data_IF_289942382249
#
_entry.id   IF_289942382249
#
_cell.length_a   1.000
_cell.length_b   1.000
_cell.length_c   1.000
_cell.angle_alpha   90.00
_cell.angle_beta   90.00
_cell.angle_gamma   90.00
#
_symmetry.space_group_name_H-M   'P 1'
#
loop_
_entity.id
_entity.type
_entity.pdbx_description
1 polymer ?
#
# COMPACT_ATOMS: atom_id res chain seq x y z
N UNK A 1 -28.03 8.72 -34.16
CA UNK A 1 -26.93 7.79 -33.96
C UNK A 1 -26.28 8.76 -32.92
N UNK A 2 -25.77 8.14 -31.75
CA UNK A 2 -25.00 8.81 -30.44
C UNK A 2 -24.03 8.92 -31.08
N UNK A 3 -23.25 9.96 -31.11
CA UNK A 3 -21.78 10.35 -31.19
C UNK A 3 -21.31 10.26 -29.67
N UNK A 4 -20.37 9.02 -29.53
CA UNK A 4 -19.45 8.99 -28.66
C UNK A 4 -18.08 10.00 -28.88
N UNK A 5 -18.07 11.14 -28.03
CA UNK A 5 -16.62 11.74 -27.90
C UNK A 5 -15.31 11.19 -26.89
N UNK A 6 -14.49 11.04 -27.37
CA UNK A 6 -13.17 10.55 -27.09
C UNK A 6 -12.58 11.30 -26.26
N UNK A 7 -13.06 10.70 -24.76
CA UNK A 7 -11.79 11.79 -23.72
C UNK A 7 -10.67 11.64 -23.95
N UNK A 8 -9.80 12.68 -24.45
CA UNK A 8 -8.64 12.87 -24.74
C UNK A 8 -8.05 12.93 -23.55
N UNK A 9 -6.48 12.81 -23.32
CA UNK A 9 -5.76 12.42 -22.21
C UNK A 9 -5.77 14.06 -21.85
N UNK A 10 -6.47 13.83 -20.47
CA UNK A 10 -6.10 15.02 -19.43
C UNK A 10 -4.74 15.55 -19.10
N UNK A 11 -4.43 16.56 -19.89
CA UNK A 11 -2.98 17.64 -19.82
C UNK A 11 -2.86 17.43 -17.92
N UNK A 12 -1.82 16.99 -17.73
CA UNK A 12 -1.18 16.86 -16.31
C UNK A 12 -0.85 18.39 -16.18
N UNK A 13 -1.76 19.38 -16.08
CA UNK A 13 -1.53 20.48 -15.21
C UNK A 13 -0.98 20.27 -13.74
N UNK A 14 0.43 21.05 -13.66
CA UNK A 14 0.92 20.93 -12.64
C UNK A 14 -0.10 21.50 -11.57
N UNK A 15 -0.46 20.40 -10.40
CA UNK A 15 -0.62 20.68 -8.91
C UNK A 15 0.53 21.12 -7.79
N UNK A 16 0.31 22.58 -7.84
CA UNK A 16 1.82 22.49 -6.45
C UNK A 16 1.36 21.78 -5.37
N UNK A 17 1.23 20.71 -5.07
CA UNK A 17 1.07 20.11 -3.55
C UNK A 17 2.18 20.71 -2.88
N UNK A 18 1.49 21.26 -1.80
CA UNK A 18 2.56 21.32 -0.61
C UNK A 18 3.76 19.65 -0.54
N UNK A 19 5.19 19.76 -1.06
CA UNK A 19 6.11 18.79 -0.78
C UNK A 19 5.97 17.88 0.72
N UNK A 20 5.29 18.32 1.68
CA UNK A 20 5.69 17.15 2.40
C UNK A 20 4.64 15.71 2.17
N UNK A 21 5.95 15.48 0.96
CA UNK A 21 5.14 13.62 0.83
C UNK A 21 5.70 13.05 2.30
N UNK A 22 4.38 12.86 2.77
CA UNK A 22 4.72 11.61 3.71
C UNK A 22 4.93 10.43 3.03
N UNK A 23 7.05 10.29 3.28
CA UNK A 23 7.30 8.98 2.30
C UNK A 23 7.28 7.97 3.34
N UNK A 24 6.26 7.41 3.30
CA UNK A 24 6.09 6.10 4.23
C UNK A 24 7.17 4.65 3.81
N UNK A 25 7.72 4.45 5.09
CA UNK A 25 8.66 3.61 5.00
C UNK A 25 8.37 2.58 4.13
N UNK A 26 9.49 1.81 3.03
CA UNK A 26 8.61 0.81 2.10
C UNK A 26 9.75 0.03 2.57
N UNK A 27 9.00 -1.42 2.70
CA UNK A 27 9.78 -2.57 3.74
C UNK A 27 9.59 -3.56 3.06
N UNK A 28 10.88 -4.40 2.33
CA UNK A 28 10.51 -5.47 1.23
C UNK A 28 9.66 -7.05 2.29
N UNK A 29 8.85 -7.66 0.96
CA UNK A 29 8.22 -8.56 1.48
C UNK A 29 9.35 -9.80 2.63
N UNK A 30 10.23 -9.77 1.86
CA UNK A 30 10.98 -10.73 2.40
C UNK A 30 11.35 -10.27 4.00
N UNK A 31 11.75 -8.71 4.14
CA UNK A 31 12.09 -8.40 5.36
C UNK A 31 10.88 -8.65 6.61
N UNK A 32 9.48 -8.62 6.26
CA UNK A 32 8.76 -8.75 6.64
C UNK A 32 8.67 -10.77 6.95
N UNK A 33 8.79 -11.22 5.90
CA UNK A 33 8.92 -12.65 6.23
C UNK A 33 9.64 -13.33 6.97
N UNK A 34 10.93 -12.66 7.26
CA UNK A 34 12.67 -12.71 8.02
C UNK A 34 11.84 -12.67 9.48
N UNK A 35 11.17 -11.13 9.40
CA UNK A 35 10.52 -10.98 11.17
C UNK A 35 9.72 -11.59 11.94
N UNK A 36 9.01 -12.16 11.03
CA UNK A 36 7.77 -13.22 11.30
C UNK A 36 8.16 -14.55 11.60
N UNK A 37 9.46 -15.28 10.88
CA UNK A 37 9.77 -16.27 10.91
C UNK A 37 9.14 -16.86 10.21
N UNK A 38 8.80 -16.63 8.59
CA UNK A 38 7.44 -16.98 7.91
C UNK A 38 6.23 -16.94 8.75
N UNK A 39 5.87 -16.04 9.06
CA UNK A 39 4.61 -16.29 10.03
C UNK A 39 4.14 -16.99 10.72
N UNK A 40 5.39 -17.99 11.29
CA UNK A 40 5.04 -18.72 12.53
C UNK A 40 4.34 -18.60 13.42
N UNK A 41 3.55 -19.65 14.05
CA UNK A 41 2.76 -19.20 14.92
C UNK A 41 3.41 -19.19 16.40
N UNK A 42 4.68 -19.32 16.42
CA UNK A 42 5.59 -19.23 17.73
C UNK A 42 5.57 -17.62 17.93
N UNK A 43 5.29 -17.25 17.04
CA UNK A 43 5.57 -15.21 16.61
C UNK A 43 4.12 -14.69 16.18
N UNK A 44 2.91 -15.66 16.94
CA UNK A 44 1.95 -15.07 16.56
C UNK A 44 1.66 -14.13 18.00
N UNK A 45 1.30 -13.04 18.28
CA UNK A 45 0.69 -12.45 19.59
C UNK A 45 -0.64 -12.66 19.83
N UNK A 46 -2.07 -12.79 18.78
CA UNK A 46 -2.99 -13.33 18.81
C UNK A 46 -3.75 -13.06 17.31
N UNK A 47 -5.33 -13.28 17.74
CA UNK A 47 -5.72 -13.13 16.32
C UNK A 47 -7.25 -12.28 16.54
N UNK A 48 -7.98 -11.66 15.82
CA UNK A 48 -9.48 -10.94 16.14
C UNK A 48 -9.75 -10.49 14.66
N UNK A 49 -10.97 -10.00 14.85
CA UNK A 49 -12.26 -9.19 13.70
C UNK A 49 -10.66 -8.63 12.72
N UNK A 50 -9.78 -8.49 12.57
CA UNK A 50 -8.67 -7.22 11.60
C UNK A 50 -7.55 -8.80 11.10
N UNK A 51 -7.61 -10.38 11.78
CA UNK A 51 -6.76 -10.86 11.26
C UNK A 51 -5.37 -11.22 12.70
N UNK A 52 -4.33 -12.24 12.16
CA UNK A 52 -3.54 -12.27 12.86
C UNK A 52 -2.90 -11.58 13.26
N UNK A 53 -2.15 -11.24 14.07
CA UNK A 53 -0.54 -9.82 14.50
C UNK A 53 0.43 -10.82 15.18
N UNK A 54 1.74 -10.59 13.97
CA UNK A 54 3.05 -11.01 14.66
C UNK A 54 4.16 -10.00 14.69
N UNK A 55 4.68 -10.80 15.99
CA UNK A 55 6.13 -9.88 16.77
C UNK A 55 7.50 -9.37 15.78
#
# INVERSE_FOLDING_TARGET
>A
KTEYQEASSVDAGSIKENEDHCSLPQISLRTIENATDNFSEENKLGEGGYGPVYK
#
